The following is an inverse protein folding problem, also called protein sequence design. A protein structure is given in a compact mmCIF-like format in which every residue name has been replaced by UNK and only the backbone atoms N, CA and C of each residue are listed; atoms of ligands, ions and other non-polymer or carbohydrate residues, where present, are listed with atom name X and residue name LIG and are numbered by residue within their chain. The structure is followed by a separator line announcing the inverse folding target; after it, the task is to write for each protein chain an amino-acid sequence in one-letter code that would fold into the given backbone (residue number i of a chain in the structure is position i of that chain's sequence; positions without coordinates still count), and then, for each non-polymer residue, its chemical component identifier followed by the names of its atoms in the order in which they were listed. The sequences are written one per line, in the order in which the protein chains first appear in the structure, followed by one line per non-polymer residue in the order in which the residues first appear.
data_IF_158505560996
#
_entry.id   IF_158505560996
#
_cell.length_a   1.000
_cell.length_b   1.000
_cell.length_c   1.000
_cell.angle_alpha   90.00
_cell.angle_beta   90.00
_cell.angle_gamma   90.00
#
_symmetry.space_group_name_H-M   'P 1'
#
loop_
_entity.id
_entity.type
_entity.pdbx_description
1 polymer ?
#
# COMPACT_ATOMS: atom_id res chain seq x y z
N UNK A 1 -13.56 -2.71 -29.66
CA UNK A 1 -12.13 -1.79 -30.75
C UNK A 1 -11.84 -1.60 -29.78
N UNK A 2 -11.65 -0.17 -29.49
CA UNK A 2 -10.49 0.85 -28.49
C UNK A 2 -10.52 0.09 -27.28
N UNK A 3 -11.37 -0.78 -26.53
CA UNK A 3 -11.08 -1.60 -25.44
C UNK A 3 -10.33 -2.89 -25.08
N UNK A 4 -10.22 -3.86 -26.55
CA UNK A 4 -10.00 -5.32 -27.41
C UNK A 4 -7.99 -4.84 -27.79
N UNK A 5 -8.53 -3.63 -28.58
CA UNK A 5 -7.12 -2.93 -28.91
C UNK A 5 -6.00 -2.61 -27.79
N UNK A 6 -6.57 -1.82 -26.55
CA UNK A 6 -5.63 -1.53 -25.09
C UNK A 6 -5.91 -3.00 -25.21
N UNK A 7 -6.66 -3.96 -25.07
CA UNK A 7 -6.10 -5.14 -24.03
C UNK A 7 -5.16 -5.93 -25.15
N UNK A 8 -5.15 -5.90 -25.66
CA UNK A 8 -3.68 -6.47 -27.36
C UNK A 8 -3.04 -5.80 -26.57
N UNK A 9 -2.31 -4.51 -26.66
CA UNK A 9 -1.30 -3.59 -26.50
C UNK A 9 -1.16 -3.27 -25.19
N UNK A 10 -1.45 -4.20 -24.29
CA UNK A 10 -1.27 -3.78 -22.66
C UNK A 10 0.12 -3.62 -22.22
N UNK A 11 1.10 -4.80 -22.60
CA UNK A 11 2.38 -4.78 -22.01
C UNK A 11 3.58 -3.78 -23.15
N UNK A 12 2.96 -3.36 -24.20
CA UNK A 12 3.72 -2.22 -24.78
C UNK A 12 2.87 -0.95 -24.19
N UNK A 13 1.97 -0.70 -23.68
CA UNK A 13 1.40 0.58 -22.95
C UNK A 13 1.70 0.81 -21.47
N UNK A 14 2.12 -0.26 -20.89
CA UNK A 14 2.03 -0.20 -19.37
C UNK A 14 3.21 -1.07 -19.29
N UNK A 15 4.52 -0.15 -18.99
CA UNK A 15 5.87 -0.75 -18.65
C UNK A 15 6.44 -1.11 -17.07
N UNK A 16 5.65 -0.48 -16.25
CA UNK A 16 5.62 -0.87 -14.72
C UNK A 16 4.55 -1.67 -14.35
N UNK A 17 4.51 -2.18 -13.02
CA UNK A 17 3.62 -2.57 -11.65
C UNK A 17 3.83 -2.37 -10.43
N UNK A 18 3.08 -1.50 -9.72
CA UNK A 18 3.52 -1.93 -8.73
C UNK A 18 2.23 -2.57 -7.71
N UNK A 19 2.46 -3.63 -6.78
CA UNK A 19 1.81 -4.24 -6.29
C UNK A 19 0.87 -3.17 -4.94
N UNK A 20 -0.13 -3.06 -4.86
CA UNK A 20 -0.56 -1.83 -3.81
C UNK A 20 -1.37 -2.70 -2.92
N UNK A 21 -1.26 -2.85 -1.22
CA UNK A 21 -1.66 -3.25 -0.47
C UNK A 21 -2.78 -2.22 0.26
N UNK A 22 -4.06 -2.50 -0.09
CA UNK A 22 -5.06 -1.35 0.42
C UNK A 22 -5.79 -1.56 1.88
N UNK A 23 -5.65 -0.92 3.30
CA UNK A 23 -5.76 -1.24 4.36
C UNK A 23 -6.55 -0.32 4.69
N UNK A 24 -8.07 -0.83 4.57
CA UNK A 24 -9.44 0.08 5.30
C UNK A 24 -9.75 -0.60 6.27
N UNK A 25 -9.77 0.03 7.71
CA UNK A 25 -10.60 -0.09 8.80
C UNK A 25 -12.10 -0.12 8.86
N UNK A 26 -12.53 0.16 7.84
CA UNK A 26 -14.18 -0.10 7.90
C UNK A 26 -14.90 -1.44 7.78
N UNK A 27 -15.03 -2.15 8.82
CA UNK A 27 -15.92 -3.15 8.58
C UNK A 27 -17.03 -3.57 7.33
N UNK A 28 -16.78 -4.77 6.59
CA UNK A 28 -17.62 -4.38 5.38
C UNK A 28 -18.96 -4.79 5.88
N UNK A 29 -19.89 -4.18 5.56
CA UNK A 29 -21.40 -4.15 6.40
C UNK A 29 -22.18 -3.23 6.66
N UNK A 30 -23.04 -3.72 7.73
CA UNK A 30 -24.39 -2.86 8.45
C UNK A 30 -23.48 -2.38 9.88
N UNK A 31 -22.14 -2.82 10.44
CA UNK A 31 -21.34 -2.46 11.26
C UNK A 31 -20.35 -1.06 10.57
N UNK A 32 -20.23 -0.37 9.76
CA UNK A 32 -19.97 0.72 9.13
C UNK A 32 -20.26 1.82 9.83
N UNK A 33 -21.29 1.77 10.41
CA UNK A 33 -22.04 3.01 11.45
C UNK A 33 -21.63 2.91 12.48
N UNK A 34 -21.12 1.84 13.30
CA UNK A 34 -20.95 2.28 15.05
C UNK A 34 -19.56 2.03 15.53
N UNK A 35 -18.68 2.50 14.30
CA UNK A 35 -17.38 2.88 14.83
C UNK A 35 -16.19 3.71 14.66
N UNK A 36 -15.62 4.51 15.32
CA UNK A 36 -15.36 5.90 15.21
C UNK A 36 -14.42 6.21 14.21
N UNK A 37 -13.93 7.01 13.67
CA UNK A 37 -12.71 6.96 12.88
C UNK A 37 -11.29 6.91 13.15
N UNK A 38 -11.30 7.00 14.76
CA UNK A 38 -9.72 6.55 15.12
C UNK A 38 -9.50 5.03 15.35
N UNK A 39 -11.08 4.34 15.39
CA UNK A 39 -10.76 2.91 15.95
C UNK A 39 -10.69 2.23 14.53
N UNK A 40 -11.30 2.67 13.42
CA UNK A 40 -11.03 2.28 12.13
C UNK A 40 -9.70 2.38 11.68
N UNK A 41 -8.97 3.02 11.65
CA UNK A 41 -7.74 3.78 11.63
C UNK A 41 -6.61 2.91 12.81
N UNK A 42 -6.98 2.65 13.64
CA UNK A 42 -6.41 1.87 14.61
C UNK A 42 -6.09 0.32 14.26
N UNK A 43 -7.48 -0.04 13.82
CA UNK A 43 -7.48 -1.30 12.95
C UNK A 43 -6.66 -1.96 11.90
N UNK A 44 -6.78 -0.67 11.14
CA UNK A 44 -5.56 -0.68 10.20
C UNK A 44 -4.43 -0.59 10.39
N UNK A 45 -3.90 0.19 11.11
CA UNK A 45 -2.61 0.20 11.48
C UNK A 45 -2.14 -1.11 12.44
N UNK A 46 -2.51 -1.71 12.91
CA UNK A 46 -2.39 -3.12 13.31
C UNK A 46 -1.97 -4.02 12.42
N UNK A 47 -2.87 -4.17 10.85
CA UNK A 47 -2.88 -4.83 9.93
C UNK A 47 -1.58 -4.85 8.80
N UNK A 48 -1.35 -2.93 9.26
CA UNK A 48 -0.28 -2.12 8.31
C UNK A 48 1.28 -3.40 9.06
N UNK A 49 1.04 -2.91 10.47
CA UNK A 49 2.48 -3.15 11.57
C UNK A 49 2.68 -4.76 11.23
N UNK A 50 1.83 -5.33 10.80
CA UNK A 50 2.10 -7.18 10.78
C UNK A 50 2.51 -7.10 9.38
N UNK A 51 1.76 -6.63 8.28
CA UNK A 51 2.44 -6.48 7.16
C UNK A 51 3.70 -5.97 6.94
N UNK A 52 4.11 -4.75 7.32
CA UNK A 52 5.18 -4.37 7.62
C UNK A 52 6.29 -5.01 7.60
N UNK A 53 5.88 -6.22 8.97
CA UNK A 53 6.85 -6.59 9.83
C UNK A 53 7.10 -7.65 9.01
N UNK A 54 5.99 -8.40 7.97
CA UNK A 54 6.61 -9.50 7.26
C UNK A 54 7.33 -9.33 6.26
N UNK A 55 6.75 -7.90 5.11
CA UNK A 55 7.86 -7.02 4.01
C UNK A 55 9.02 -7.21 4.44
N UNK A 56 9.49 -6.20 5.59
CA UNK A 56 10.85 -6.35 6.09
C UNK A 56 11.43 -7.57 6.51
N UNK A 57 10.81 -8.55 6.93
CA UNK A 57 11.38 -9.77 7.00
C UNK A 57 11.92 -10.70 6.05
N UNK A 58 11.27 -10.17 4.24
CA UNK A 58 11.69 -10.70 2.88
C UNK A 58 12.88 -9.96 2.49
N UNK A 59 12.90 -8.34 3.28
CA UNK A 59 13.78 -7.57 2.88
C UNK A 59 13.31 -6.84 2.04
N UNK A 60 11.91 -6.33 1.58
CA UNK A 60 11.46 -6.51 0.58
C UNK A 60 10.94 -4.75 0.24
N UNK A 61 11.48 -4.03 -0.87
CA UNK A 61 10.95 -2.89 -1.28
C UNK A 61 9.82 -2.36 -1.32
N UNK A 62 9.29 -1.54 -0.14
CA UNK A 62 7.87 -1.00 -0.21
C UNK A 62 8.01 0.57 0.09
N UNK A 63 7.18 1.23 0.31
CA UNK A 63 6.32 2.14 1.18
C UNK A 63 5.63 2.46 1.41
N UNK A 64 5.52 2.99 2.70
CA UNK A 64 3.89 3.27 3.73
C UNK A 64 3.01 4.50 3.41
N UNK A 65 2.07 4.61 2.89
CA UNK A 65 1.36 6.00 3.02
C UNK A 65 -0.20 6.05 3.99
N UNK A 66 0.06 6.89 4.64
CA UNK A 66 -1.44 7.22 5.23
C UNK A 66 -2.33 7.51 4.26
N UNK A 67 -3.62 7.45 4.30
CA UNK A 67 -4.83 7.23 2.56
C UNK A 67 -5.32 8.38 2.82
N UNK A 68 -5.18 9.49 3.86
CA UNK A 68 -5.78 10.86 4.04
C UNK A 68 -6.77 10.44 4.75
N UNK A 69 -7.67 9.20 5.16
CA UNK A 69 -8.60 9.07 5.50
C UNK A 69 -8.55 7.96 6.78
N UNK A 70 -8.91 7.02 6.36
CA UNK A 70 -9.33 5.85 7.42
C UNK A 70 -8.17 4.28 7.54
N UNK A 71 -7.42 4.61 6.51
CA UNK A 71 -6.51 3.78 5.63
C UNK A 71 -4.85 3.74 5.59
N UNK A 72 -4.68 2.62 5.08
CA UNK A 72 -2.91 2.73 4.62
C UNK A 72 -2.66 2.39 3.48
N UNK A 73 -1.91 2.84 2.98
CA UNK A 73 -1.35 2.01 1.41
C UNK A 73 -0.01 1.57 2.20
N UNK A 74 0.18 0.48 1.69
CA UNK A 74 1.66 -0.42 1.32
C UNK A 74 1.91 -0.36 -0.41
N UNK A 75 2.20 0.29 -1.14
CA UNK A 75 3.19 0.08 -2.39
C UNK A 75 4.62 -0.39 -2.09
N UNK A 76 4.16 -1.83 -2.77
CA UNK A 76 5.05 -2.78 -2.88
C UNK A 76 5.70 -2.61 -4.38
N UNK A 77 6.99 -2.73 -4.97
CA UNK A 77 8.09 -3.06 -5.81
C UNK A 77 8.14 -4.17 -6.30
N UNK A 78 7.05 -4.54 -7.93
CA UNK A 78 7.75 -6.08 -8.70
C UNK A 78 8.92 -6.34 -9.02
N UNK A 79 10.31 -6.08 -8.66
CA UNK A 79 11.19 -6.00 -8.71
C UNK A 79 11.49 -7.66 -9.66
N UNK A 80 10.85 -7.72 -10.52
CA UNK A 80 10.78 -9.41 -11.49
C UNK A 80 10.73 -9.01 -13.04
N UNK A 81 11.70 -9.14 -14.17
CA UNK A 81 11.64 -9.36 -15.17
C UNK A 81 10.90 -9.90 -16.13
N UNK A 82 9.61 -9.68 -16.01
CA UNK A 82 8.36 -10.50 -16.79
C UNK A 82 7.55 -9.37 -16.77
N UNK A 83 6.40 -9.37 -18.22
CA UNK A 83 5.58 -8.60 -18.80
C UNK A 83 4.58 -8.24 -17.84
N UNK A 84 3.99 -7.06 -18.02
CA UNK A 84 2.79 -6.49 -17.26
C UNK A 84 1.82 -7.66 -16.59
N UNK A 85 1.31 -8.27 -17.80
CA UNK A 85 -0.07 -8.91 -17.53
C UNK A 85 0.39 -10.34 -16.71
N UNK A 86 2.02 -10.84 -16.54
CA UNK A 86 2.59 -12.02 -15.52
C UNK A 86 2.23 -11.03 -14.14
N UNK A 87 3.17 -9.71 -14.49
CA UNK A 87 3.30 -8.78 -12.86
C UNK A 87 1.86 -9.12 -12.07
N UNK A 88 1.14 -8.36 -13.15
CA UNK A 88 -0.38 -8.56 -12.73
C UNK A 88 -1.14 -9.71 -11.95
N UNK A 89 -0.77 -10.56 -12.53
CA UNK A 89 -1.55 -12.18 -12.22
C UNK A 89 -0.47 -12.38 -10.53
N UNK A 90 0.50 -12.36 -10.76
CA UNK A 90 1.64 -12.23 -9.17
C UNK A 90 1.35 -11.62 -8.27
N UNK A 91 0.63 -10.36 -8.49
CA UNK A 91 0.81 -9.27 -7.64
C UNK A 91 -0.54 -9.90 -7.37
N UNK A 92 -1.84 -10.11 -8.39
CA UNK A 92 -3.36 -10.97 -7.35
C UNK A 92 -3.08 -11.83 -6.42
N UNK A 93 -2.22 -12.63 -7.17
CA UNK A 93 -2.10 -14.17 -5.97
C UNK A 93 -1.76 -13.52 -4.54
N UNK A 94 -0.17 -12.48 -4.89
CA UNK A 94 0.64 -12.36 -3.62
C UNK A 94 -0.60 -11.15 -2.86
N UNK A 95 -1.65 -10.58 -2.78
CA UNK A 95 -2.27 -9.53 -2.19
C UNK A 95 -3.46 -10.42 -1.52
N UNK A 96 -4.10 -12.03 -1.82
CA UNK A 96 -4.63 -12.83 -1.27
C UNK A 96 -3.36 -13.61 -0.60
N UNK A 97 -2.57 -14.27 -1.03
CA UNK A 97 -1.73 -15.38 -0.02
C UNK A 97 -1.09 -14.22 1.53
N UNK A 98 -0.76 -13.30 1.07
CA UNK A 98 -0.49 -12.49 2.49
C UNK A 98 -1.66 -12.18 3.13
N UNK A 99 -2.84 -11.33 2.53
CA UNK A 99 -4.36 -11.63 3.16
C UNK A 99 -4.34 -13.05 4.42
N UNK A 100 -4.30 -13.76 3.25
CA UNK A 100 -4.43 -15.12 4.55
C UNK A 100 -3.78 -15.92 5.47
N UNK A 101 -2.77 -15.68 5.14
CA UNK A 101 -1.24 -16.17 5.81
C UNK A 101 -1.33 -15.37 6.95
N UNK A 102 -1.38 -14.21 6.68
CA UNK A 102 -1.06 -13.27 7.92
C UNK A 102 -2.90 -12.85 8.87
N UNK A 103 -3.26 -13.11 8.37
CA UNK A 103 -5.13 -13.10 8.75
C UNK A 103 -5.51 -11.29 9.03
N UNK A 104 -5.39 -10.71 7.85
CA UNK A 104 -5.50 -9.29 7.38
C UNK A 104 -7.01 -9.16 7.44
N UNK A 105 -7.18 -8.53 8.36
CA UNK A 105 -8.73 -8.33 8.41
C UNK A 105 -9.22 -7.11 7.45
N UNK A 106 -8.17 -5.69 7.83
CA UNK A 106 -8.36 -4.65 7.03
C UNK A 106 -8.28 -4.68 5.96
N UNK A 107 -7.41 -5.39 5.13
CA UNK A 107 -7.03 -5.69 3.82
C UNK A 107 -7.93 -6.15 2.32
N UNK A 108 -8.27 -4.60 2.18
CA UNK A 108 -9.06 -4.81 1.07
C UNK A 108 -8.35 -5.55 0.15
N UNK A 109 -8.86 -7.09 -0.43
CA UNK A 109 -8.52 -7.75 -1.09
C UNK A 109 -9.87 -8.12 -2.39
N UNK A 110 -10.92 -7.55 -1.95
CA UNK A 110 -11.96 -7.79 -2.39
C UNK A 110 -12.48 -7.55 -3.94
N UNK A 111 -11.56 -6.25 -4.83
CA UNK A 111 -11.11 -6.12 -6.16
C UNK A 111 -10.23 -6.85 -6.30
N UNK A 112 -10.33 -7.19 -7.73
CA UNK A 112 -9.28 -7.58 -8.81
C UNK A 112 -8.75 -6.00 -9.27
N UNK A 113 -7.19 -6.29 -8.71
CA UNK A 113 -6.14 -5.04 -8.75
C UNK A 113 -6.80 -4.53 -9.76
N UNK A 114 -7.88 -3.54 -9.65
CA UNK A 114 -8.28 -3.37 -11.80
C UNK A 114 -7.21 -2.41 -12.05
N UNK A 115 -7.09 -2.98 -13.16
CA UNK A 115 -5.19 -1.88 -13.77
C UNK A 115 -6.06 -0.65 -14.21
N UNK A 116 -7.29 -0.32 -13.69
CA UNK A 116 -7.78 1.11 -13.17
C UNK A 116 -7.91 1.58 -11.94
N UNK A 117 -7.53 1.01 -10.88
CA UNK A 117 -7.61 1.48 -9.70
C UNK A 117 -6.76 2.67 -9.68
N UNK A 118 -7.36 4.12 -9.08
CA UNK A 118 -6.46 5.30 -9.12
C UNK A 118 -6.47 5.13 -7.60
N UNK A 119 -4.73 5.15 -7.26
CA UNK A 119 -4.44 5.78 -6.11
C UNK A 119 -3.93 6.97 -5.67
N UNK A 120 -4.66 7.40 -4.45
CA UNK A 120 -4.07 9.06 -4.09
C UNK A 120 -2.78 9.19 -4.14
N UNK A 121 -1.97 9.88 -4.59
CA UNK A 121 -0.92 10.34 -4.84
C UNK A 121 -0.08 11.34 -3.45
N UNK A 122 1.09 10.36 -3.66
CA UNK A 122 2.02 11.52 -1.97
C UNK A 122 1.80 12.40 -1.94
N UNK A 123 1.57 13.11 -1.00
CA UNK A 123 0.94 14.31 -0.44
C UNK A 123 -0.20 15.23 -1.13
N UNK A 124 -1.36 14.26 -1.61
CA UNK A 124 -2.38 14.75 -1.94
C UNK A 124 -2.86 15.45 -0.47
N UNK A 125 -4.21 16.22 -0.94
CA UNK A 125 -5.04 16.25 0.11
C UNK A 125 -6.56 15.76 0.53
N UNK A 126 -6.35 15.10 1.44
CA UNK A 126 -8.27 14.95 1.64
C UNK A 126 -8.83 15.46 2.75
N UNK A 127 -10.08 16.11 1.88
CA UNK A 127 -11.32 16.55 3.08
C UNK A 127 -12.23 15.68 3.43
N UNK A 128 -12.46 15.91 4.75
CA UNK A 128 -13.89 15.24 5.02
C UNK A 128 -14.33 16.04 6.29
N UNK A 129 -15.67 16.10 6.58
CA UNK A 129 -16.10 16.81 7.65
C UNK A 129 -15.04 18.23 8.21
N UNK A 130 -14.83 19.15 7.58
CA UNK A 130 -14.04 20.41 7.52
C UNK A 130 -12.27 20.03 7.98
N UNK A 131 -12.27 18.77 8.24
CA UNK A 131 -11.25 18.13 7.99
C UNK A 131 -10.31 17.63 6.71
N UNK A 132 -9.05 18.39 6.90
CA UNK A 132 -7.97 18.56 5.64
C UNK A 132 -6.83 17.50 5.70
N UNK A 133 -6.47 16.01 5.66
CA UNK A 133 -5.49 16.00 6.15
C UNK A 133 -4.14 15.38 4.49
N UNK A 134 -3.07 15.30 5.08
CA UNK A 134 -2.29 14.72 3.77
C UNK A 134 -1.86 13.37 3.60
N UNK A 135 -1.74 12.99 2.15
CA UNK A 135 -1.57 11.55 2.26
C UNK A 135 -0.16 11.39 2.27
N UNK A 136 0.56 11.43 3.58
CA UNK A 136 1.58 11.13 4.31
C UNK A 136 2.28 10.01 3.95
N UNK A 137 3.61 10.01 3.32
CA UNK A 137 4.65 9.00 3.63
C UNK A 137 4.69 9.06 5.01
N UNK A 138 4.93 7.71 5.79
CA UNK A 138 5.07 7.36 6.88
C UNK A 138 6.69 7.01 7.01
N UNK A 139 7.45 6.98 8.09
CA UNK A 139 8.32 6.38 8.30
C UNK A 139 7.92 5.36 9.79
N UNK A 140 9.34 5.00 10.27
CA UNK A 140 8.96 3.98 11.13
C UNK A 140 8.49 4.30 12.60
N UNK A 141 9.20 5.52 12.91
CA UNK A 141 8.90 6.16 13.98
C UNK A 141 7.16 6.91 14.10
N UNK A 142 7.04 6.86 12.60
CA UNK A 142 5.26 8.00 13.11
C UNK A 142 4.82 6.50 13.06
N UNK A 143 5.12 5.20 12.15
CA UNK A 143 3.97 4.24 12.34
C UNK A 143 4.07 3.37 13.62
N UNK A 144 4.72 3.49 14.23
CA UNK A 144 5.04 3.25 15.86
C UNK A 144 4.29 4.17 16.93
N UNK A 145 4.06 5.12 16.40
CA UNK A 145 3.66 6.26 17.46
C UNK A 145 2.91 7.30 16.52
N UNK A 146 1.74 6.49 15.45
CA UNK A 146 0.44 7.07 14.99
C UNK A 146 0.06 7.85 15.31
N UNK A 147 -0.49 9.20 14.84
CA UNK A 147 -1.64 9.94 15.70
C UNK A 147 -2.66 10.37 14.04
N UNK A 148 -3.80 10.29 13.99
CA UNK A 148 -4.62 10.72 13.23
C UNK A 148 -4.57 12.06 13.34
N UNK A 149 -4.63 12.94 13.70
CA UNK A 149 -4.56 14.42 13.92
C UNK A 149 -3.27 15.18 13.73
N UNK A 150 -2.22 14.43 13.66
CA UNK A 150 -0.54 14.72 13.03
C UNK A 150 -1.00 14.90 11.81
N UNK A 151 -1.88 14.18 10.86
CA UNK A 151 -1.67 13.83 9.74
C UNK A 151 -2.61 15.31 9.21
N UNK A 152 -3.22 15.81 9.94
CA UNK A 152 -4.10 17.26 9.52
C UNK A 152 -2.72 18.32 8.79
N UNK A 153 -3.38 18.79 7.44
CA UNK A 153 -1.86 19.70 6.69
C UNK A 153 -1.41 21.41 7.74
N UNK A 154 -2.17 21.53 9.19
CA UNK A 154 -1.69 22.70 9.31
C UNK A 154 -0.45 22.01 9.93
N UNK A 155 -0.62 20.74 10.75
CA UNK A 155 -0.16 20.15 11.70
C UNK A 155 1.41 19.44 10.73
N UNK A 156 1.28 18.66 9.88
CA UNK A 156 2.01 18.58 9.00
C UNK A 156 3.30 19.56 8.43
N UNK A 157 2.63 20.78 8.02
CA UNK A 157 3.00 21.75 7.87
C UNK A 157 4.19 22.18 8.70
N UNK A 158 3.80 22.08 9.86
CA UNK A 158 4.23 22.95 11.18
C UNK A 158 5.74 21.73 11.86
N UNK A 159 5.35 20.74 11.72
CA UNK A 159 5.72 19.48 12.52
C UNK A 159 6.65 18.61 11.55
N UNK A 160 6.14 18.01 10.29
CA UNK A 160 7.06 17.67 9.86
C UNK A 160 7.48 17.85 8.91
N UNK A 161 9.12 17.91 8.45
CA UNK A 161 9.95 18.83 7.48
C UNK A 161 9.56 17.57 6.06
N UNK A 162 8.68 18.22 5.08
CA UNK A 162 8.06 17.47 3.80
C UNK A 162 9.41 17.66 2.52
N UNK A 163 9.87 18.88 2.71
CA UNK A 163 10.88 18.99 2.06
C UNK A 163 12.05 17.99 1.81
N UNK A 164 12.28 17.72 0.51
CA UNK A 164 13.42 16.53 0.30
C UNK A 164 13.04 15.27 1.22
N UNK A 165 11.56 15.01 1.93
CA UNK A 165 11.31 13.75 2.49
C UNK A 165 11.55 12.42 1.52
N UNK A 166 10.84 12.91 -0.01
CA UNK A 166 10.62 11.29 -1.07
C UNK A 166 9.52 10.71 -0.39
N UNK A 167 9.49 9.12 -1.08
CA UNK A 167 8.73 8.15 -0.35
C UNK A 167 8.75 7.64 0.78
N UNK A 168 10.12 7.90 1.76
CA UNK A 168 10.52 6.60 2.65
C UNK A 168 10.85 5.63 2.58
N UNK A 169 11.49 4.72 0.80
CA UNK A 169 11.51 3.79 0.74
C UNK A 169 12.46 3.05 1.81
N UNK A 170 11.12 1.68 1.88
CA UNK A 170 12.16 0.81 2.55
C UNK A 170 13.10 0.00 1.75
N UNK A 171 14.29 -0.34 2.16
CA UNK A 171 15.19 -1.81 1.30
C UNK A 171 15.49 -0.95 0.49
N UNK A 172 15.77 -0.04 0.10
CA UNK A 172 15.71 0.94 -1.24
C UNK A 172 17.47 0.96 -1.42
N UNK A 173 18.53 0.69 -0.36
CA UNK A 173 19.76 0.26 -0.58
C UNK A 173 20.34 -0.56 -1.06
N UNK A 174 19.60 -1.81 -1.31
CA UNK A 174 19.77 -3.35 -1.63
C UNK A 174 19.73 -3.39 -3.50
N UNK A 175 21.33 -4.36 -3.97
CA UNK A 175 21.02 -4.21 -5.53
C UNK A 175 19.88 -5.06 -5.73
N UNK A 176 19.73 -4.39 -7.37
CA UNK A 176 18.45 -5.32 -8.27
C UNK A 176 18.84 -7.04 -7.82
N UNK A 177 19.96 -7.52 -7.87
CA UNK A 177 20.27 -9.04 -7.44
C UNK A 177 19.47 -9.67 -6.01
N UNK A 178 19.79 -8.82 -5.28
CA UNK A 178 19.60 -8.99 -3.73
C UNK A 178 17.99 -8.86 -3.57
N UNK A 179 17.33 -7.46 -4.42
CA UNK A 179 15.82 -7.36 -4.33
C UNK A 179 14.90 -8.65 -4.97
N UNK A 180 15.78 -8.82 -6.19
CA UNK A 180 14.78 -10.32 -6.87
C UNK A 180 14.88 -11.71 -6.22
N UNK A 181 16.19 -12.04 -5.43
CA UNK A 181 16.34 -12.94 -5.01
C UNK A 181 15.35 -13.03 -3.41
N UNK A 182 15.29 -12.10 -2.85
CA UNK A 182 14.55 -11.44 -1.59
C UNK A 182 12.95 -11.97 -1.94
N UNK A 183 12.78 -11.21 -2.96
CA UNK A 183 11.04 -11.69 -3.46
C UNK A 183 10.99 -13.08 -4.11
N UNK A 184 11.75 -13.52 -4.37
CA UNK A 184 11.70 -14.99 -5.38
C UNK A 184 11.91 -16.27 -4.20
N UNK A 185 12.44 -15.68 -3.07
CA UNK A 185 12.23 -16.45 -1.60
C UNK A 185 11.14 -16.43 -1.17
N UNK A 186 10.34 -14.94 -1.12
CA UNK A 186 8.57 -14.73 -0.34
C UNK A 186 7.62 -15.57 -1.83
N UNK A 187 7.58 -15.81 -2.92
CA UNK A 187 7.07 -16.26 -3.37
C UNK A 187 7.33 -17.73 -3.15
N UNK A 188 8.60 -18.20 -3.07
CA UNK A 188 8.21 -19.80 -2.76
C UNK A 188 7.82 -20.12 -1.35
N UNK A 189 8.46 -19.09 -0.24
CA UNK A 189 7.57 -19.40 1.07
C UNK A 189 6.25 -19.44 0.71
N UNK A 190 5.45 -18.38 0.38
CA UNK A 190 3.99 -18.25 -0.03
C UNK A 190 3.23 -19.24 -1.18
N UNK A 191 4.28 -20.80 -1.80
CA UNK A 191 3.82 -21.48 -2.61
C UNK A 191 3.21 -20.70 -4.27
N UNK A 192 3.33 -19.93 -4.44
CA UNK A 192 3.11 -18.79 -5.55
C UNK A 192 4.14 -19.17 -6.60
#
# INVERSE_FOLDING_TARGET
QQQELFKENIDELLTDFELLLDFDGDLSGKEHLEITKEEAVNRALKDLITAKKFLDSYGIRHHIIFSGNRGFHVIVKLDLDVGFKKKYEIANKLLMEIKDVLNLDTLDAVGELGIRKVSKTVYSLVSKNEVTNVCLPLDDRQISNFNLSDMEVGKVMQNIRIKDRGVLERHSNQSKEQLSKNFKKMLEDLEI
#
